data_IF_822641628988
#
_entry.id   IF_822641628988
#
_cell.length_a   1.000
_cell.length_b   1.000
_cell.length_c   1.000
_cell.angle_alpha   90.00
_cell.angle_beta   90.00
_cell.angle_gamma   90.00
#
_symmetry.space_group_name_H-M   'P 1'
#
loop_
_entity.id
_entity.type
_entity.pdbx_description
1 polymer ?
#
# COMPACT_ATOMS: atom_id res chain seq x y z
N UNK A 1 -20.35 -10.57 23.50
CA UNK A 1 -20.05 -11.02 22.50
C UNK A 1 -20.72 -10.64 21.34
N UNK A 2 -20.13 -9.75 20.52
CA UNK A 2 -20.88 -9.02 19.49
C UNK A 2 -21.30 -10.08 18.41
N UNK A 3 -22.97 -10.08 18.28
CA UNK A 3 -23.11 -10.90 17.17
C UNK A 3 -22.88 -10.56 15.94
N UNK A 4 -21.54 -10.82 15.50
CA UNK A 4 -21.85 -10.06 13.88
C UNK A 4 -22.64 -10.94 13.14
N UNK A 5 -23.54 -10.05 12.77
CA UNK A 5 -25.04 -10.40 11.61
C UNK A 5 -24.08 -10.80 10.22
N UNK A 6 -22.72 -10.41 10.12
CA UNK A 6 -22.46 -9.84 8.64
C UNK A 6 -20.38 -10.57 8.71
N UNK A 7 -20.42 -11.85 8.53
CA UNK A 7 -18.87 -12.34 8.42
C UNK A 7 -18.37 -11.61 7.47
N UNK A 8 -17.30 -11.07 8.06
CA UNK A 8 -15.58 -11.34 7.12
C UNK A 8 -16.11 -12.23 5.36
N UNK A 9 -15.87 -11.04 4.64
CA UNK A 9 -15.97 -11.91 3.41
C UNK A 9 -14.33 -12.51 2.69
N UNK A 10 -13.94 -13.42 2.75
CA UNK A 10 -12.75 -14.14 2.27
C UNK A 10 -12.25 -13.04 0.43
N UNK A 11 -11.04 -12.47 1.28
CA UNK A 11 -10.88 -11.85 -0.64
C UNK A 11 -9.97 -13.04 -1.40
N UNK A 12 -10.34 -13.43 -2.50
CA UNK A 12 -9.21 -14.48 -3.49
C UNK A 12 -8.20 -13.59 -4.16
N UNK A 13 -6.78 -13.36 -4.34
CA UNK A 13 -6.13 -13.20 -5.04
C UNK A 13 -6.45 -12.89 -6.82
N UNK A 14 -6.69 -12.20 -7.19
CA UNK A 14 -7.06 -11.57 -8.38
C UNK A 14 -5.64 -11.85 -9.78
N UNK A 15 -5.97 -12.07 -11.03
CA UNK A 15 -4.92 -12.40 -12.11
C UNK A 15 -4.86 -11.18 -12.77
N UNK A 16 -6.09 -10.52 -12.90
CA UNK A 16 -5.89 -9.67 -14.12
C UNK A 16 -6.91 -10.01 -14.62
N UNK A 17 -6.92 -11.35 -15.17
CA UNK A 17 -7.70 -11.63 -16.57
C UNK A 17 -9.60 -11.80 -16.37
N UNK A 18 -9.74 -12.02 -14.72
CA UNK A 18 -11.11 -11.62 -14.25
C UNK A 18 -12.11 -10.59 -15.07
N UNK A 19 -13.20 -11.17 -15.77
CA UNK A 19 -13.77 -10.09 -16.73
C UNK A 19 -14.96 -9.04 -15.71
N UNK A 20 -14.93 -7.85 -16.23
CA UNK A 20 -16.05 -6.82 -15.87
C UNK A 20 -17.00 -7.24 -16.26
N UNK A 21 -18.29 -7.65 -15.89
CA UNK A 21 -19.83 -8.00 -16.42
C UNK A 21 -20.63 -6.85 -16.49
N UNK A 22 -21.38 -6.18 -17.44
CA UNK A 22 -22.52 -5.88 -17.31
C UNK A 22 -23.46 -6.43 -16.87
N UNK A 23 -24.77 -5.51 -16.55
CA UNK A 23 -26.21 -5.92 -16.17
C UNK A 23 -26.38 -6.73 -17.23
N UNK A 24 -26.23 -7.36 -18.50
CA UNK A 24 -26.76 -8.22 -19.61
C UNK A 24 -25.70 -9.35 -19.57
N UNK A 25 -24.84 -9.74 -18.91
CA UNK A 25 -23.85 -10.53 -18.73
C UNK A 25 -22.53 -10.39 -20.12
N UNK A 26 -22.38 -9.11 -20.46
CA UNK A 26 -21.42 -9.17 -21.46
C UNK A 26 -20.37 -8.48 -20.58
N UNK A 27 -19.02 -9.00 -21.04
CA UNK A 27 -17.37 -8.58 -20.67
C UNK A 27 -17.45 -7.05 -21.39
N UNK A 28 -17.38 -5.86 -19.78
CA UNK A 28 -16.67 -4.63 -20.93
C UNK A 28 -15.60 -4.40 -20.62
N UNK A 29 -14.95 -4.93 -20.32
CA UNK A 29 -13.52 -4.93 -19.91
C UNK A 29 -12.64 -6.12 -18.48
N UNK A 30 -11.51 -6.07 -18.45
CA UNK A 30 -10.66 -7.03 -17.24
C UNK A 30 -10.44 -6.12 -15.89
N UNK A 31 -9.96 -6.96 -14.98
CA UNK A 31 -9.72 -6.19 -13.76
C UNK A 31 -8.24 -5.98 -14.21
N UNK A 32 -7.22 -6.17 -14.93
CA UNK A 32 -5.84 -5.50 -15.76
C UNK A 32 -6.37 -4.24 -15.93
N UNK A 33 -7.49 -4.36 -17.33
CA UNK A 33 -7.52 -2.85 -17.25
C UNK A 33 -8.30 -1.68 -16.46
N UNK A 34 -9.07 -1.85 -15.19
CA UNK A 34 -9.14 -1.88 -14.01
C UNK A 34 -8.15 -0.69 -13.33
N UNK A 35 -6.97 -1.86 -13.63
CA UNK A 35 -5.47 -1.64 -12.60
C UNK A 35 -4.58 -0.32 -13.58
N UNK A 36 -4.58 -0.86 -14.51
CA UNK A 36 -4.12 0.10 -15.77
C UNK A 36 -4.75 1.41 -15.47
N UNK A 37 -6.12 1.49 -15.56
CA UNK A 37 -6.79 3.06 -15.36
C UNK A 37 -6.73 3.91 -13.97
N UNK A 38 -6.72 2.69 -12.60
CA UNK A 38 -6.66 3.36 -11.57
C UNK A 38 -4.75 3.55 -10.94
N UNK A 39 -4.00 2.66 -11.36
CA UNK A 39 -3.04 2.97 -10.87
C UNK A 39 -1.32 2.90 -11.76
N UNK A 40 -2.00 3.75 -12.74
CA UNK A 40 -1.03 4.20 -13.33
C UNK A 40 0.13 5.19 -12.70
N UNK A 41 -0.56 6.37 -12.42
CA UNK A 41 0.15 7.44 -11.37
C UNK A 41 0.73 6.89 -10.46
N UNK A 42 2.51 6.28 -10.65
CA UNK A 42 2.62 5.53 -9.89
C UNK A 42 4.06 6.88 -8.49
N UNK A 43 3.93 7.43 -8.87
CA UNK A 43 4.34 9.09 -8.45
C UNK A 43 3.37 9.67 -7.32
N UNK A 44 1.99 9.47 -7.97
CA UNK A 44 0.98 10.03 -6.85
C UNK A 44 1.06 9.44 -5.00
N UNK A 45 0.80 9.98 -4.08
CA UNK A 45 1.38 9.73 -2.71
C UNK A 45 0.80 8.07 -2.28
N UNK A 46 -0.67 8.22 -2.68
CA UNK A 46 -1.19 6.81 -2.02
C UNK A 46 -1.02 5.46 -2.83
N UNK A 47 -0.67 5.84 -4.57
CA UNK A 47 0.02 4.57 -5.71
C UNK A 47 1.46 4.59 -5.06
N UNK A 48 2.48 5.23 -4.81
CA UNK A 48 3.49 5.34 -4.19
C UNK A 48 3.66 4.76 -3.61
N UNK A 49 3.03 4.94 -2.03
CA UNK A 49 2.63 3.98 -1.04
C UNK A 49 2.70 2.96 -1.21
N UNK A 50 1.66 1.87 -1.63
CA UNK A 50 1.69 1.19 -2.32
C UNK A 50 2.73 -0.10 -2.87
N UNK A 51 3.06 1.14 -3.63
CA UNK A 51 4.24 0.53 -4.65
C UNK A 51 5.48 0.08 -3.76
N UNK A 52 6.03 1.09 -2.26
CA UNK A 52 6.47 0.83 -1.63
C UNK A 52 6.71 -0.36 -0.78
N UNK A 53 5.39 -0.44 -0.59
CA UNK A 53 5.21 -2.02 0.37
C UNK A 53 4.96 -3.20 -0.24
N UNK A 54 5.00 -3.18 -2.11
CA UNK A 54 4.95 -4.25 -2.73
C UNK A 54 6.36 -4.18 -2.89
N UNK A 55 7.60 -3.36 -2.82
CA UNK A 55 8.65 -3.64 -2.82
C UNK A 55 9.69 -4.13 -1.77
N UNK A 56 8.89 -3.65 -0.76
CA UNK A 56 9.82 -4.24 0.27
C UNK A 56 9.04 -5.52 0.58
N UNK A 57 7.62 -6.33 0.50
CA UNK A 57 6.95 -7.67 0.26
C UNK A 57 7.95 -8.45 -0.78
N UNK A 58 8.53 -7.87 -1.59
CA UNK A 58 9.17 -8.55 -2.72
C UNK A 58 10.52 -8.93 -2.57
N UNK A 59 11.36 -8.16 -1.96
CA UNK A 59 12.55 -8.26 -1.13
C UNK A 59 12.81 -9.25 0.17
N UNK A 60 11.39 -9.23 0.52
CA UNK A 60 10.88 -9.92 1.98
C UNK A 60 10.25 -11.86 1.74
N UNK A 61 10.05 -11.71 0.04
CA UNK A 61 9.41 -12.86 -0.18
C UNK A 61 7.63 -12.69 0.68
N UNK A 62 7.15 -11.77 0.76
CA UNK A 62 6.03 -11.64 1.02
C UNK A 62 5.12 -10.86 -0.13
N UNK A 63 5.25 -11.31 -0.98
CA UNK A 63 4.15 -10.56 -1.94
C UNK A 63 3.28 -11.58 -2.56
N UNK A 64 3.26 -12.88 -1.89
CA UNK A 64 2.09 -14.21 -2.29
C UNK A 64 1.08 -13.61 -1.40
N UNK A 65 0.72 -12.50 -0.14
CA UNK A 65 -0.03 -12.51 0.47
C UNK A 65 -1.14 -11.53 -0.64
N UNK A 66 -2.85 -11.13 -0.35
CA UNK A 66 -3.18 -10.01 -0.39
C UNK A 66 -3.19 -8.45 0.41
N UNK A 67 -2.37 -7.09 0.23
CA UNK A 67 -2.88 -6.39 0.53
C UNK A 67 -4.02 -6.20 1.51
N UNK A 68 -3.90 -5.48 2.47
CA UNK A 68 -5.26 -5.12 2.88
C UNK A 68 -5.04 -3.69 3.94
N UNK A 69 -5.94 -2.68 3.86
CA UNK A 69 -6.18 -1.46 3.69
C UNK A 69 -6.30 -1.18 5.44
N UNK A 70 -6.83 -2.13 6.29
CA UNK A 70 -7.31 -1.79 7.44
C UNK A 70 -6.70 -2.74 8.36
N UNK A 71 -5.28 -3.00 8.36
CA UNK A 71 -4.92 -4.11 9.39
C UNK A 71 -4.03 -3.07 10.18
N UNK A 72 -3.70 -2.93 11.15
CA UNK A 72 -2.86 -2.28 12.29
C UNK A 72 -1.48 -2.31 11.47
N UNK A 73 -0.64 -3.05 11.06
CA UNK A 73 0.74 -3.22 10.23
C UNK A 73 0.11 -3.20 8.49
N UNK A 74 1.55 -2.74 7.49
CA UNK A 74 1.25 -3.24 6.04
C UNK A 74 1.48 -4.29 5.65
N UNK A 75 3.24 -5.10 6.44
CA UNK A 75 3.55 -6.36 6.24
C UNK A 75 3.69 -7.19 7.92
N UNK A 76 3.64 -8.38 7.97
CA UNK A 76 4.18 -9.33 8.89
C UNK A 76 5.01 -10.27 7.80
N UNK A 77 6.22 -10.94 8.77
CA UNK A 77 7.01 -11.70 8.50
C UNK A 77 6.48 -12.97 9.18
N UNK A 78 6.86 -14.52 8.47
CA UNK A 78 7.12 -15.64 8.68
C UNK A 78 7.12 -15.76 10.38
N UNK A 79 8.37 -15.14 11.24
CA UNK A 79 8.68 -15.31 12.58
C UNK A 79 7.63 -14.05 12.80
N UNK A 80 6.50 -13.69 12.66
CA UNK A 80 5.46 -12.69 13.20
C UNK A 80 6.32 -11.60 13.59
N UNK A 81 7.27 -10.76 12.78
CA UNK A 81 7.44 -9.02 13.06
C UNK A 81 7.11 -8.80 12.36
N UNK A 82 5.90 -7.58 12.46
CA UNK A 82 5.30 -6.65 12.11
C UNK A 82 5.79 -5.55 11.49
N UNK A 83 5.71 -5.13 10.69
CA UNK A 83 6.40 -4.12 9.94
C UNK A 83 5.33 -2.59 9.10
N UNK A 84 5.56 -1.71 9.56
CA UNK A 84 5.15 -0.68 9.17
C UNK A 84 5.90 -0.01 7.83
N UNK A 85 5.62 0.14 6.50
CA UNK A 85 6.15 1.01 5.57
C UNK A 85 5.85 2.58 5.09
N UNK A 86 6.87 3.18 5.56
CA UNK A 86 6.56 4.89 5.11
C UNK A 86 7.15 5.36 4.07
N UNK A 87 6.67 6.40 2.96
CA UNK A 87 7.11 6.79 1.82
C UNK A 87 7.15 8.21 1.94
N UNK A 88 8.47 8.73 1.48
CA UNK A 88 8.45 10.05 1.02
C UNK A 88 8.83 10.19 -0.34
N UNK A 89 8.81 11.42 -0.93
CA UNK A 89 9.84 11.82 -2.26
C UNK A 89 9.85 13.32 -2.47
N UNK A 90 11.03 13.75 -3.11
CA UNK A 90 11.33 14.93 -3.57
C UNK A 90 10.33 15.29 -4.81
N UNK A 91 9.99 14.67 -5.52
CA UNK A 91 9.07 14.76 -7.13
C UNK A 91 8.04 14.23 -6.58
N UNK A 92 6.69 15.16 -6.82
CA UNK A 92 5.43 14.86 -7.45
C UNK A 92 4.51 14.39 -8.28
N UNK A 93 3.65 13.71 -8.48
CA UNK A 93 2.85 14.13 -9.90
C UNK A 93 2.23 15.34 -10.37
N UNK A 94 2.37 16.13 -9.22
CA UNK A 94 1.76 17.82 -9.65
C UNK A 94 2.77 18.59 -9.64
N UNK A 95 2.53 19.71 -10.43
CA UNK A 95 3.40 20.55 -10.48
C UNK A 95 3.60 21.35 -9.27
N UNK A 96 5.53 21.59 -9.22
CA UNK A 96 6.13 21.90 -7.81
C UNK A 96 6.63 22.91 -7.87
N UNK A 97 6.84 24.52 -7.02
CA UNK A 97 7.65 25.56 -7.04
C UNK A 97 9.07 24.87 -6.59
N UNK A 98 9.18 24.04 -5.38
CA UNK A 98 10.55 23.04 -5.14
C UNK A 98 10.54 21.85 -5.19
N UNK A 99 11.27 21.22 -4.98
CA UNK A 99 11.39 20.02 -4.31
C UNK A 99 10.75 20.04 -3.00
N UNK A 100 9.92 18.84 -2.41
CA UNK A 100 9.42 18.32 -1.34
C UNK A 100 10.16 17.80 -0.57
N UNK A 101 9.83 18.30 0.78
CA UNK A 101 10.28 17.68 2.52
C UNK A 101 10.14 16.36 1.93
N UNK A 102 11.22 15.91 2.65
CA UNK A 102 11.14 14.23 2.94
C UNK A 102 10.33 14.47 4.75
N UNK A 103 9.36 13.84 4.72
CA UNK A 103 8.72 13.95 6.11
C UNK A 103 7.83 12.29 5.86
N UNK A 104 7.93 11.75 7.40
CA UNK A 104 7.60 10.82 7.58
C UNK A 104 6.54 10.42 8.86
N UNK A 105 5.16 10.32 9.13
CA UNK A 105 4.49 10.70 10.16
C UNK A 105 4.63 9.25 10.80
N UNK A 106 5.22 8.97 11.96
CA UNK A 106 5.16 7.64 12.64
C UNK A 106 4.89 7.77 14.54
N UNK A 107 3.08 8.46 14.44
CA UNK A 107 2.72 9.06 15.61
C UNK A 107 2.26 7.83 16.28
N UNK A 108 2.52 7.71 17.38
CA UNK A 108 1.17 6.42 18.02
C UNK A 108 -0.08 6.76 17.48
N UNK A 109 -0.92 5.86 17.02
CA UNK A 109 -2.49 5.43 16.35
C UNK A 109 -3.00 4.85 17.29
N UNK A 110 -5.05 4.95 17.07
CA UNK A 110 -5.48 3.52 17.66
C UNK A 110 -5.59 2.35 16.83
N UNK A 111 -5.07 1.03 17.29
CA UNK A 111 -5.41 0.19 16.57
C UNK A 111 -6.44 -0.31 16.10
N UNK A 112 -7.06 -0.92 15.37
CA UNK A 112 -8.09 -1.32 14.55
C UNK A 112 -7.84 -2.67 14.98
N UNK A 113 -8.81 -3.42 15.60
CA UNK A 113 -8.75 -5.34 15.52
C UNK A 113 -10.05 -5.21 14.91
N UNK A 114 -9.51 -6.04 13.74
CA UNK A 114 -10.65 -6.87 12.41
C UNK A 114 -11.27 -7.92 12.81
N UNK A 115 -10.98 -8.61 14.31
CA UNK A 115 -12.07 -9.63 15.09
C UNK A 115 -13.04 -9.31 16.15
N UNK A 116 -13.19 -7.75 16.24
CA UNK A 116 -13.61 -8.24 17.48
C UNK A 116 -14.75 -6.38 16.73
N UNK A 117 -13.90 -5.84 15.74
CA UNK A 117 -14.56 -4.34 15.16
C UNK A 117 -14.46 -3.77 15.95
N UNK A 118 -13.62 -3.29 17.03
CA UNK A 118 -13.47 -2.37 17.29
C UNK A 118 -11.92 -1.74 17.25
N UNK A 119 -11.84 -0.73 18.21
CA UNK A 119 -10.46 0.78 18.10
C UNK A 119 -9.67 0.29 19.30
N UNK A 120 -8.36 -0.25 19.88
CA UNK A 120 -7.70 -0.23 20.83
C UNK A 120 -8.26 1.56 21.70
N UNK A 121 -7.87 1.30 22.96
CA UNK A 121 -8.34 2.14 23.47
C UNK A 121 -6.98 3.05 23.97
N UNK A 122 -5.84 2.70 23.78
CA UNK A 122 -4.65 3.34 23.95
C UNK A 122 -4.24 3.18 22.64
N UNK A 123 -3.40 4.89 22.36
CA UNK A 123 -2.39 4.33 21.33
C UNK A 123 -1.11 4.04 21.58
N UNK A 124 -0.60 3.37 20.04
CA UNK A 124 1.04 2.38 20.06
C UNK A 124 1.07 3.11 18.45
N UNK A 125 2.41 2.81 19.10
CA UNK A 125 2.74 2.27 17.65
C UNK A 125 2.50 0.83 17.39
N UNK A 126 2.02 0.65 15.87
CA UNK A 126 0.72 -0.72 15.52
C UNK A 126 2.40 -1.90 14.97
N UNK A 127 3.06 -1.16 14.83
CA UNK A 127 4.23 -2.00 14.10
C UNK A 127 5.73 -1.94 14.44
N UNK A 128 6.52 -3.59 14.83
CA UNK A 128 7.62 -3.70 15.42
C UNK A 128 8.79 -2.82 14.95
N UNK A 129 8.49 -2.69 13.15
CA UNK A 129 9.57 -2.01 12.73
C UNK A 129 9.05 -1.15 11.50
N UNK A 130 9.66 0.02 11.91
CA UNK A 130 9.16 1.05 10.76
C UNK A 130 10.70 0.99 9.54
N UNK A 131 9.46 0.95 8.10
CA UNK A 131 10.75 0.95 6.96
C UNK A 131 10.39 2.64 6.45
N UNK A 132 11.48 3.31 6.31
CA UNK A 132 11.53 4.39 5.44
C UNK A 132 12.10 3.90 4.09
N UNK A 133 10.69 4.20 2.99
CA UNK A 133 11.41 4.16 1.74
C UNK A 133 10.99 5.91 0.93
N UNK A 134 12.28 6.15 0.53
CA UNK A 134 12.88 7.10 -0.46
C UNK A 134 12.57 7.27 -1.65
N UNK A 135 11.60 8.06 -2.52
CA UNK A 135 12.09 8.23 -3.63
C UNK A 135 12.95 9.31 -3.45
N UNK A 136 14.31 8.81 -3.76
CA UNK A 136 15.35 10.21 -4.02
C UNK A 136 15.02 10.71 -5.10
N UNK A 137 14.90 10.57 -6.10
CA UNK A 137 15.41 11.27 -7.81
C UNK A 137 14.24 12.34 -7.49
N UNK A 138 15.30 13.49 -8.52
CA UNK A 138 15.28 15.17 -8.70
C UNK A 138 15.10 15.35 -9.62
N UNK A 139 14.99 14.61 -10.88
CA UNK A 139 15.12 15.41 -11.73
C UNK A 139 14.08 14.83 -13.16
N UNK A 140 12.92 15.63 -13.01
CA UNK A 140 11.71 15.63 -13.81
C UNK A 140 11.84 14.60 -14.90
N UNK A 141 13.05 14.88 -15.71
CA UNK A 141 12.71 14.20 -16.72
C UNK A 141 13.46 12.78 -17.22
N UNK A 142 13.38 12.62 -16.21
CA UNK A 142 14.53 11.04 -15.84
C UNK A 142 13.58 10.60 -14.75
N UNK A 143 12.85 11.01 -14.19
CA UNK A 143 12.14 10.11 -13.29
C UNK A 143 11.26 8.98 -13.58
N UNK A 144 11.49 7.90 -12.88
CA UNK A 144 10.82 6.49 -13.09
C UNK A 144 10.61 5.32 -11.63
N UNK A 145 9.51 5.97 -11.28
CA UNK A 145 9.31 4.63 -10.04
C UNK A 145 9.49 3.66 -10.14
N UNK A 146 9.81 2.83 -11.65
CA UNK A 146 9.99 1.19 -11.32
C UNK A 146 11.01 1.10 -11.14
N UNK A 147 12.30 2.09 -11.51
CA UNK A 147 13.57 2.45 -11.64
C UNK A 147 14.32 1.98 -9.60
N UNK A 148 14.57 1.15 -9.42
CA UNK A 148 15.00 0.87 -8.05
C UNK A 148 15.95 1.53 -7.91
N UNK A 149 17.21 2.19 -8.35
CA UNK A 149 18.18 3.16 -8.10
C UNK A 149 18.05 4.56 -7.86
N UNK A 150 16.60 4.56 -8.52
CA UNK A 150 15.92 5.94 -7.82
C UNK A 150 15.12 5.84 -5.97
N UNK A 151 15.45 4.84 -5.33
CA UNK A 151 15.04 4.45 -4.44
C UNK A 151 15.76 3.79 -3.53
N UNK A 152 15.43 4.72 -1.96
CA UNK A 152 16.53 4.60 -0.84
C UNK A 152 15.41 3.62 0.19
N UNK A 153 16.30 3.08 0.96
CA UNK A 153 15.54 1.97 2.24
C UNK A 153 16.08 1.88 3.29
N UNK A 154 15.49 2.42 4.10
CA UNK A 154 15.91 2.68 5.59
C UNK A 154 15.59 1.99 6.97
#
# INVERSE_FOLDING_TARGET
MTDIKFPMIQTTKKTGNEPLINFKGETIGTVLDFWKWAYSDLLDNAQRGILAEYLVANALNLQNTIRTNWDKYDLITQDGITLEIKTSAYLQTWGQKKLSNLIFGIQPTYGWNKETNEYDTLKSRQADIYIFCIFNHTNPLTVNPLDLNQWDFY
#
